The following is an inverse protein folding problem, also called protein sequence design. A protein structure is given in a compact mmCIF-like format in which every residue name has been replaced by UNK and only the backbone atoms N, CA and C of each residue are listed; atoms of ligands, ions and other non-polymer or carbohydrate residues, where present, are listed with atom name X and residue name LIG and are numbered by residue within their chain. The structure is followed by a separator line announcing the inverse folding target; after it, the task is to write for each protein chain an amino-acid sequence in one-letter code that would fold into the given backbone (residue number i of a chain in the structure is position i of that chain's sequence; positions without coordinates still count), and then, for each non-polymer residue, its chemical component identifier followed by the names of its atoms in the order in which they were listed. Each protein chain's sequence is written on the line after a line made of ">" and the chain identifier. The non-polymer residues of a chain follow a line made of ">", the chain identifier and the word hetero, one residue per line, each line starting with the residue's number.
data_IF_102515572238
#
_entry.id   IF_102515572238
#
_cell.length_a   1.000
_cell.length_b   1.000
_cell.length_c   1.000
_cell.angle_alpha   90.00
_cell.angle_beta   90.00
_cell.angle_gamma   90.00
#
_symmetry.space_group_name_H-M   'P 1'
#
loop_
_entity.id
_entity.type
_entity.pdbx_description
1 polymer ?
#
# COMPACT_ATOMS: atom_id res chain seq x y z
N UNK A 1 -39.15 -18.44 -33.97
CA UNK A 1 -38.69 -17.22 -33.44
C UNK A 1 -38.49 -18.08 -31.49
N UNK A 2 -37.62 -18.21 -31.43
CA UNK A 2 -37.34 -19.18 -29.79
C UNK A 2 -35.77 -19.40 -29.36
N UNK A 3 -34.75 -18.23 -30.20
CA UNK A 3 -33.41 -18.52 -29.50
C UNK A 3 -33.24 -16.97 -28.67
N UNK A 4 -33.93 -16.48 -27.81
CA UNK A 4 -33.33 -15.35 -27.04
C UNK A 4 -33.62 -15.54 -25.53
N UNK A 5 -33.19 -16.04 -24.56
CA UNK A 5 -33.08 -16.79 -23.66
C UNK A 5 -32.14 -17.59 -23.13
N UNK A 6 -30.84 -16.93 -23.07
CA UNK A 6 -29.38 -17.39 -22.82
C UNK A 6 -28.22 -16.77 -22.47
N UNK A 7 -29.16 -16.02 -21.83
CA UNK A 7 -28.02 -14.84 -22.05
C UNK A 7 -27.94 -13.89 -20.61
N UNK A 8 -28.69 -14.29 -19.26
CA UNK A 8 -28.82 -13.64 -18.60
C UNK A 8 -28.10 -14.10 -17.15
N UNK A 9 -27.10 -14.99 -17.60
CA UNK A 9 -26.52 -15.65 -16.49
C UNK A 9 -24.82 -15.55 -16.04
N UNK A 10 -24.51 -14.12 -16.28
CA UNK A 10 -23.31 -13.87 -16.40
C UNK A 10 -23.26 -11.85 -15.50
N UNK A 11 -24.13 -11.94 -14.69
CA UNK A 11 -23.90 -10.63 -14.17
C UNK A 11 -23.49 -10.39 -13.00
N UNK A 12 -23.58 -11.80 -11.99
CA UNK A 12 -22.97 -11.41 -10.62
C UNK A 12 -22.11 -12.06 -10.11
N UNK A 13 -20.89 -11.43 -10.53
CA UNK A 13 -19.59 -11.92 -9.93
C UNK A 13 -18.57 -10.70 -9.73
N UNK A 14 -18.92 -9.25 -9.67
CA UNK A 14 -18.45 -7.81 -9.74
C UNK A 14 -19.11 -7.47 -8.14
N UNK A 15 -19.60 -7.43 -7.75
CA UNK A 15 -20.17 -6.85 -6.79
C UNK A 15 -19.38 -7.81 -5.12
N UNK A 16 -18.47 -8.05 -5.34
CA UNK A 16 -17.53 -8.76 -4.42
C UNK A 16 -16.28 -8.76 -3.54
N UNK A 17 -15.42 -7.11 -4.22
CA UNK A 17 -14.20 -6.36 -4.22
C UNK A 17 -14.24 -4.89 -3.63
N UNK A 18 -15.01 -4.98 -3.04
CA UNK A 18 -14.78 -3.29 -2.81
C UNK A 18 -14.91 -3.10 -1.10
N UNK A 19 -14.28 -4.49 -0.13
CA UNK A 19 -14.14 -4.51 0.55
C UNK A 19 -13.15 -4.68 1.77
N UNK A 20 -12.06 -4.98 1.10
CA UNK A 20 -10.24 -4.98 1.31
C UNK A 20 -10.17 -3.55 2.40
N UNK A 21 -9.74 -3.80 3.68
CA UNK A 21 -9.39 -2.97 4.40
C UNK A 21 -8.80 -2.29 3.72
N UNK A 22 -8.04 -0.36 3.65
CA UNK A 22 -7.08 0.12 3.61
C UNK A 22 -6.51 0.79 4.47
N UNK A 23 -5.14 1.14 4.42
CA UNK A 23 -4.74 1.73 5.21
C UNK A 23 -5.21 3.38 5.44
N UNK A 24 -6.01 3.69 6.59
CA UNK A 24 -6.03 5.16 6.86
C UNK A 24 -4.30 6.39 7.61
N UNK A 25 -4.05 7.05 6.17
CA UNK A 25 -2.72 7.97 6.69
C UNK A 25 -3.56 9.16 7.16
N UNK A 26 -4.93 9.30 7.29
CA UNK A 26 -5.03 10.73 8.01
C UNK A 26 -4.05 10.93 9.42
N UNK A 27 -3.75 10.81 9.78
CA UNK A 27 -2.68 10.12 11.27
C UNK A 27 -2.46 9.52 11.94
N UNK A 28 -0.97 9.67 12.57
CA UNK A 28 -0.50 8.36 13.15
C UNK A 28 -1.33 7.23 13.96
N UNK A 29 -2.33 7.61 14.69
CA UNK A 29 -3.27 6.62 15.42
C UNK A 29 -4.08 6.17 14.60
N UNK A 30 -4.53 6.73 13.55
CA UNK A 30 -5.44 5.92 12.04
C UNK A 30 -4.69 4.87 11.66
N UNK A 31 -3.58 5.81 11.13
CA UNK A 31 -2.18 4.72 10.65
C UNK A 31 -2.18 3.20 11.33
N UNK A 32 -1.39 3.76 12.33
CA UNK A 32 -1.36 2.54 13.39
C UNK A 32 -2.51 1.22 13.37
N UNK A 33 -3.75 1.78 13.73
CA UNK A 33 -4.96 0.87 13.75
C UNK A 33 -5.54 0.55 12.50
N UNK A 34 -4.91 1.33 11.42
CA UNK A 34 -5.92 0.43 10.02
C UNK A 34 -4.67 -0.83 9.31
N UNK A 35 -3.44 0.01 9.63
CA UNK A 35 -2.27 -1.50 9.47
C UNK A 35 -2.56 -2.51 10.38
N UNK A 36 -2.95 -2.74 11.42
CA UNK A 36 -3.58 -3.60 12.13
C UNK A 36 -4.84 -4.39 11.58
N UNK A 37 -5.47 -3.79 11.30
CA UNK A 37 -6.66 -4.39 10.99
C UNK A 37 -6.49 -4.38 9.21
N UNK A 38 -5.92 -4.27 8.71
CA UNK A 38 -5.97 -4.57 7.35
C UNK A 38 -5.06 -5.68 7.39
N UNK A 39 -3.57 -6.31 8.27
CA UNK A 39 -2.71 -7.20 8.28
C UNK A 39 -3.36 -8.36 9.12
N UNK A 40 -4.62 -7.72 9.83
CA UNK A 40 -5.70 -8.97 10.93
C UNK A 40 -6.27 -9.91 9.71
N UNK A 41 -6.76 -9.15 8.48
CA UNK A 41 -7.66 -9.81 7.80
C UNK A 41 -6.77 -10.48 6.08
N UNK A 42 -5.52 -10.58 6.66
CA UNK A 42 -4.24 -11.14 5.30
C UNK A 42 -4.30 -13.01 5.99
N UNK A 43 -4.11 -14.03 5.00
CA UNK A 43 -4.13 -14.89 5.58
C UNK A 43 -1.58 -15.01 5.42
N UNK A 44 -1.47 -16.18 6.38
CA UNK A 44 -0.18 -15.84 7.21
C UNK A 44 0.56 -15.28 6.14
N UNK A 45 0.55 -16.29 4.79
CA UNK A 45 1.69 -15.88 3.86
C UNK A 45 2.25 -14.54 3.59
N UNK A 46 0.88 -13.71 3.03
CA UNK A 46 0.55 -12.33 3.03
C UNK A 46 1.08 -11.17 3.93
N UNK A 47 0.82 -12.06 5.04
CA UNK A 47 1.33 -10.51 6.65
C UNK A 47 2.35 -10.70 7.08
N UNK A 48 3.56 -11.30 6.12
CA UNK A 48 4.49 -11.27 6.24
C UNK A 48 4.80 -10.46 5.53
N UNK A 49 4.41 -10.30 3.86
CA UNK A 49 5.01 -9.64 2.63
C UNK A 49 4.23 -8.44 2.90
N UNK A 50 3.39 -8.47 3.89
CA UNK A 50 2.90 -7.02 3.97
C UNK A 50 3.54 -6.00 4.84
N UNK A 51 3.97 -6.96 6.14
CA UNK A 51 5.17 -6.23 7.40
C UNK A 51 5.92 -5.51 6.37
N UNK A 52 6.81 -6.80 5.57
CA UNK A 52 8.13 -6.02 4.57
C UNK A 52 8.18 -5.38 4.34
N UNK A 53 7.05 -4.99 2.87
CA UNK A 53 6.20 -3.90 2.46
C UNK A 53 6.57 -2.85 3.15
N UNK A 54 5.91 -2.57 4.61
CA UNK A 54 5.90 -1.28 5.56
C UNK A 54 7.41 -1.11 5.71
N UNK A 55 8.04 -1.77 6.08
CA UNK A 55 9.37 -1.22 6.43
C UNK A 55 10.02 -0.76 4.97
N UNK A 56 9.68 -1.28 4.24
CA UNK A 56 10.51 -1.14 2.46
C UNK A 56 9.95 0.40 2.45
N UNK A 57 8.38 0.65 2.53
CA UNK A 57 8.03 2.06 2.09
C UNK A 57 8.44 2.80 3.37
N UNK A 58 8.70 2.47 4.53
CA UNK A 58 9.58 3.35 5.28
C UNK A 58 10.84 4.19 5.35
N UNK A 59 11.58 2.71 4.46
CA UNK A 59 13.06 3.18 4.09
C UNK A 59 13.13 3.83 2.91
N UNK A 60 12.42 3.90 1.58
CA UNK A 60 11.82 4.67 0.67
C UNK A 60 11.70 5.76 0.33
N UNK A 61 10.67 6.38 1.87
CA UNK A 61 10.16 7.34 2.05
C UNK A 61 11.73 8.31 2.47
N UNK A 62 12.42 8.16 3.12
CA UNK A 62 13.92 8.94 4.04
C UNK A 62 14.61 8.91 2.19
N UNK A 63 15.12 10.04 2.19
CA UNK A 63 16.16 10.69 0.91
C UNK A 63 17.44 10.93 1.67
N UNK A 64 17.94 10.23 1.82
CA UNK A 64 19.50 10.02 1.95
C UNK A 64 19.93 11.29 2.14
N UNK A 65 19.94 11.99 0.55
CA UNK A 65 20.77 12.76 0.23
C UNK A 65 20.41 14.19 0.57
N UNK A 66 18.90 14.18 0.92
CA UNK A 66 18.56 15.35 1.98
C UNK A 66 19.23 15.15 3.45
N UNK A 67 19.25 14.01 3.90
CA UNK A 67 19.65 13.62 5.01
C UNK A 67 21.54 14.18 5.48
N UNK A 68 22.16 13.96 4.29
CA UNK A 68 23.60 14.86 4.89
C UNK A 68 23.93 15.98 4.87
N UNK A 69 22.42 16.73 4.04
CA UNK A 69 22.88 18.02 3.34
C UNK A 69 22.04 18.99 4.81
N UNK A 70 21.23 18.84 5.15
CA UNK A 70 20.29 19.69 6.01
C UNK A 70 20.43 19.63 7.77
N UNK A 71 20.94 18.76 8.42
CA UNK A 71 20.99 18.78 9.43
C UNK A 71 19.90 18.05 10.28
N UNK A 72 19.68 17.00 9.87
CA UNK A 72 18.49 16.32 10.93
C UNK A 72 16.70 16.45 10.89
N UNK A 73 16.17 18.06 11.14
CA UNK A 73 15.01 18.13 11.76
C UNK A 73 13.89 18.84 10.50
N UNK A 74 14.50 18.91 9.68
CA UNK A 74 13.36 19.55 8.52
C UNK A 74 13.08 18.06 7.86
N UNK A 75 14.12 17.39 7.82
CA UNK A 75 13.89 16.08 6.59
C UNK A 75 13.00 14.81 6.88
N UNK A 76 13.07 14.76 8.59
CA UNK A 76 12.51 13.85 9.03
C UNK A 76 10.71 13.85 8.71
N UNK A 77 10.04 15.37 8.87
CA UNK A 77 8.79 15.51 8.47
C UNK A 77 8.40 15.36 6.72
N UNK A 78 9.29 15.73 5.98
CA UNK A 78 9.16 15.79 4.80
C UNK A 78 8.94 14.04 4.30
N UNK A 79 10.15 13.18 4.72
CA UNK A 79 10.31 11.74 5.02
C UNK A 79 8.61 11.06 5.62
N UNK A 80 8.09 11.83 6.82
CA UNK A 80 6.99 10.94 7.35
C UNK A 80 5.67 11.59 6.12
N UNK A 81 6.25 12.24 5.63
CA UNK A 81 4.80 12.81 4.49
C UNK A 81 4.76 12.15 3.23
N UNK A 82 6.09 11.52 2.81
CA UNK A 82 6.15 10.82 2.17
C UNK A 82 5.50 9.66 1.78
N UNK A 83 5.91 8.97 3.08
CA UNK A 83 5.50 7.53 4.04
C UNK A 83 3.63 7.67 4.14
N UNK A 84 3.36 8.28 4.48
CA UNK A 84 1.80 8.61 4.60
C UNK A 84 1.15 8.82 3.45
N UNK A 85 1.74 9.69 2.47
CA UNK A 85 1.28 9.50 1.04
C UNK A 85 0.94 7.84 0.44
N UNK A 86 2.17 7.55 0.19
CA UNK A 86 2.70 6.04 0.16
C UNK A 86 1.81 4.83 0.63
N UNK A 87 1.27 5.19 1.49
CA UNK A 87 0.17 4.40 2.43
C UNK A 87 -1.28 4.32 2.09
N UNK A 88 -1.63 5.88 2.34
CA UNK A 88 -2.95 6.71 2.39
C UNK A 88 -4.02 5.55 1.24
N UNK A 89 -4.84 5.33 2.11
CA UNK A 89 -5.85 4.86 0.90
C UNK A 89 -5.88 3.40 0.21
N UNK A 90 -4.42 2.71 0.32
CA UNK A 90 -4.09 1.72 -0.16
C UNK A 90 -4.47 -0.02 0.88
N UNK A 91 -4.30 -0.45 -0.42
CA UNK A 91 -4.71 -1.95 0.31
C UNK A 91 -3.84 -2.47 0.70
N UNK A 92 -3.37 -3.78 0.98
CA UNK A 92 -2.22 -4.43 1.25
C UNK A 92 -1.84 -5.00 0.09
N UNK A 93 -2.48 -5.50 -1.18
CA UNK A 93 -1.98 -6.01 -2.45
C UNK A 93 -0.97 -4.55 -3.13
N UNK A 94 -1.92 -3.40 -3.05
CA UNK A 94 -1.24 -2.07 -3.68
C UNK A 94 -0.56 -1.49 -3.16
N UNK A 95 -0.27 -1.91 -2.12
CA UNK A 95 1.49 -1.28 -1.19
C UNK A 95 2.43 -2.24 -1.56
N UNK A 96 2.47 -3.62 -1.11
CA UNK A 96 3.02 -4.52 -2.08
C UNK A 96 3.87 -4.33 -3.34
N UNK A 97 3.06 -4.46 -4.43
CA UNK A 97 2.73 -3.71 -5.72
C UNK A 97 3.31 -2.84 -6.06
N UNK A 98 3.37 -1.83 -5.27
CA UNK A 98 3.95 -0.22 -5.82
C UNK A 98 5.56 -0.15 -4.73
N UNK A 99 5.86 -0.72 -3.53
CA UNK A 99 6.77 -1.24 -2.99
C UNK A 99 7.94 -1.84 -4.17
N UNK A 100 7.29 -3.03 -4.48
CA UNK A 100 8.07 -4.11 -5.69
C UNK A 100 8.77 -3.00 -6.77
N UNK A 101 7.64 -2.29 -7.49
CA UNK A 101 7.89 -1.60 -8.41
C UNK A 101 9.04 -0.41 -8.05
N UNK A 102 9.04 -0.14 -6.51
CA UNK A 102 9.86 1.30 -6.86
C UNK A 102 11.19 0.64 -6.65
N UNK A 103 11.26 -0.70 -5.50
CA UNK A 103 12.70 -1.55 -6.00
C UNK A 103 13.26 -1.54 -7.35
N UNK A 104 12.47 -2.25 -8.28
CA UNK A 104 12.49 -2.71 -9.78
C UNK A 104 13.29 -1.36 -10.54
N UNK A 105 13.03 -0.65 -9.56
CA UNK A 105 13.39 0.77 -10.50
C UNK A 105 14.84 1.54 -10.01
N UNK A 106 14.96 1.38 -8.62
CA UNK A 106 15.90 1.24 -8.00
C UNK A 106 17.22 0.59 -8.96
N UNK A 107 17.16 -0.78 -8.59
CA UNK A 107 18.04 -1.77 -9.44
C UNK A 107 18.30 -1.66 -10.77
N UNK A 108 17.14 -1.09 -11.54
CA UNK A 108 17.35 -0.62 -12.77
C UNK A 108 18.58 1.05 -13.41
N UNK A 109 18.16 1.68 -12.60
CA UNK A 109 19.18 3.21 -12.43
C UNK A 109 20.44 3.23 -11.92
N UNK A 110 20.48 1.92 -11.08
CA UNK A 110 22.02 1.72 -11.07
C UNK A 110 22.79 0.86 -12.20
#
# INVERSE_FOLDING_TARGET
>A
MKKLLVICLLGCVLAGCDSQPKMDASNEIALKASIEKVRDRLPDDKKVKFDESIQSAMFNSIDFNDLVKSGSNGDMEKSKQKFYKLLDGKTADQLITEVEKIESKRSKNE
#
